data_IF_558783936602
#
_entry.id   IF_558783936602
#
_cell.length_a   1.000
_cell.length_b   1.000
_cell.length_c   1.000
_cell.angle_alpha   90.00
_cell.angle_beta   90.00
_cell.angle_gamma   90.00
#
_symmetry.space_group_name_H-M   'P 1'
#
loop_
_entity.id
_entity.type
_entity.pdbx_description
1 polymer ?
#
# COMPACT_ATOMS: atom_id res chain seq x y z
N UNK A 1 -6.39 8.55 4.22
CA UNK A 1 -4.41 8.41 3.81
C UNK A 1 -3.73 7.93 4.86
N UNK A 2 -3.27 6.61 5.28
CA UNK A 2 -2.81 6.49 6.17
C UNK A 2 -1.17 6.02 5.94
N UNK A 3 -1.16 4.92 4.44
CA UNK A 3 -0.13 4.55 3.94
C UNK A 3 1.02 5.63 3.34
N UNK A 4 0.53 6.88 2.58
CA UNK A 4 1.44 7.85 2.65
C UNK A 4 2.00 8.44 3.79
N UNK A 5 0.82 8.79 4.82
CA UNK A 5 1.59 9.79 5.70
C UNK A 5 2.40 8.92 6.71
N UNK A 6 2.10 7.66 7.11
CA UNK A 6 3.29 7.09 7.56
C UNK A 6 4.35 6.71 7.28
N UNK A 7 4.75 6.27 5.78
CA UNK A 7 5.62 6.05 4.72
C UNK A 7 6.61 7.37 4.93
N UNK A 8 6.16 8.74 4.69
CA UNK A 8 6.41 10.14 4.34
C UNK A 8 7.19 10.37 5.82
N UNK A 9 6.27 10.15 6.77
CA UNK A 9 6.18 10.87 8.21
C UNK A 9 7.67 10.72 9.08
N UNK A 10 8.23 9.80 8.16
CA UNK A 10 8.95 9.44 9.21
C UNK A 10 8.98 9.03 10.83
N UNK A 11 7.98 8.58 11.00
CA UNK A 11 7.45 8.42 12.65
C UNK A 11 8.07 7.78 13.90
N UNK A 12 8.64 6.53 12.94
CA UNK A 12 9.69 5.51 13.47
C UNK A 12 11.17 5.60 13.24
N UNK A 13 11.39 5.19 14.41
CA UNK A 13 13.17 4.94 14.02
C UNK A 13 13.43 4.22 12.71
N UNK A 14 12.80 2.83 12.61
CA UNK A 14 12.55 1.89 11.35
C UNK A 14 11.70 1.56 11.48
N UNK A 15 11.39 0.83 9.93
CA UNK A 15 10.03 0.12 9.73
C UNK A 15 9.02 1.00 9.14
N UNK A 16 9.19 2.03 8.97
CA UNK A 16 7.90 3.21 8.64
C UNK A 16 6.97 2.42 7.34
N UNK A 17 7.65 1.99 6.25
CA UNK A 17 6.99 1.58 5.00
C UNK A 17 6.12 0.20 5.40
N UNK A 18 6.63 -0.38 6.59
CA UNK A 18 5.96 -1.69 6.31
C UNK A 18 5.02 -1.42 7.18
N UNK A 19 5.17 -0.56 8.46
CA UNK A 19 4.09 -0.09 9.32
C UNK A 19 2.90 0.41 8.82
N UNK A 20 3.28 1.28 7.67
CA UNK A 20 2.37 1.90 6.51
C UNK A 20 1.65 1.29 6.14
N UNK A 21 2.10 -0.06 5.54
CA UNK A 21 1.74 -0.89 4.23
C UNK A 21 0.60 -1.70 5.34
N UNK A 22 1.42 -2.40 6.33
CA UNK A 22 0.00 -2.99 7.46
C UNK A 22 -0.84 -2.37 7.90
N UNK A 23 -0.36 -0.85 8.29
CA UNK A 23 -1.86 0.27 8.62
C UNK A 23 -3.05 0.28 7.58
N UNK A 24 -2.68 0.16 6.35
CA UNK A 24 -3.41 0.58 5.20
C UNK A 24 -4.25 -1.18 5.14
N UNK A 25 -3.72 -2.27 4.65
CA UNK A 25 -3.94 -3.04 4.76
C UNK A 25 -5.13 -3.64 5.92
N UNK A 26 -5.04 -3.59 7.17
CA UNK A 26 -5.45 -3.54 8.78
C UNK A 26 -6.63 -2.45 8.56
N UNK A 27 -6.51 -1.67 8.23
CA UNK A 27 -8.00 -1.12 7.92
C UNK A 27 -8.69 -1.49 6.89
N UNK A 28 -8.71 -1.62 5.77
CA UNK A 28 -9.12 -2.23 4.80
C UNK A 28 -9.96 -3.43 5.13
N UNK A 29 -9.16 -4.22 5.74
CA UNK A 29 -9.96 -5.55 6.49
C UNK A 29 -11.06 -5.16 7.30
N UNK A 30 -10.61 -4.06 8.15
CA UNK A 30 -11.69 -3.93 9.09
C UNK A 30 -12.92 -3.12 8.63
N UNK A 31 -12.72 -3.03 6.94
CA UNK A 31 -14.38 -2.92 6.71
C UNK A 31 -14.33 -4.09 5.48
N UNK A 32 -14.17 -4.87 6.12
CA UNK A 32 -14.62 -6.21 5.41
C UNK A 32 -14.24 -6.27 3.67
N UNK A 33 -13.03 -5.21 3.58
CA UNK A 33 -12.09 -5.26 1.96
C UNK A 33 -11.06 -6.05 2.31
N UNK A 34 -11.13 -7.22 1.63
CA UNK A 34 -9.83 -7.70 1.49
C UNK A 34 -8.55 -7.90 0.44
N UNK A 35 -7.65 -7.02 0.67
CA UNK A 35 -6.59 -7.38 -0.42
C UNK A 35 -5.55 -8.23 0.02
N UNK A 36 -5.37 -9.52 -0.73
CA UNK A 36 -4.36 -10.00 -0.34
C UNK A 36 -2.46 -9.34 0.11
N UNK A 37 -1.94 -9.94 0.27
CA UNK A 37 -0.59 -9.13 0.46
C UNK A 37 0.16 -9.69 -0.58
N UNK A 38 1.00 -9.06 -1.04
CA UNK A 38 2.01 -9.52 -2.01
C UNK A 38 3.51 -9.09 -1.76
N UNK A 39 4.23 -9.44 -2.38
CA UNK A 39 6.00 -8.88 -2.11
C UNK A 39 6.32 -7.83 -2.77
N UNK A 40 5.37 -7.52 -4.42
CA UNK A 40 5.09 -6.14 -4.86
C UNK A 40 4.56 -5.33 -4.45
N UNK A 41 3.94 -5.53 -3.18
CA UNK A 41 3.13 -4.52 -2.21
C UNK A 41 4.59 -3.46 -1.72
N UNK A 42 5.53 -4.24 -0.99
CA UNK A 42 6.67 -3.86 -0.40
C UNK A 42 7.50 -2.93 -1.31
N UNK A 43 7.61 -3.08 -2.58
CA UNK A 43 8.55 -2.64 -3.36
C UNK A 43 7.74 -0.90 -3.79
N UNK A 44 6.31 -1.10 -3.82
CA UNK A 44 5.38 -0.21 -4.18
C UNK A 44 5.54 0.87 -2.70
N UNK A 45 5.83 0.18 -1.67
CA UNK A 45 6.10 1.21 -0.56
C UNK A 45 7.12 2.19 -0.16
N UNK A 46 8.19 1.60 -1.25
CA UNK A 46 9.03 2.12 -1.71
C UNK A 46 9.21 3.60 -2.48
N UNK A 47 8.16 3.57 -3.40
CA UNK A 47 7.68 4.20 -4.16
C UNK A 47 6.94 5.28 -3.63
N UNK A 48 6.16 5.13 -3.25
CA UNK A 48 4.90 5.33 -2.14
C UNK A 48 5.94 6.40 -0.99
N UNK A 49 6.45 5.91 -0.02
CA UNK A 49 7.92 6.96 0.72
C UNK A 49 8.56 8.21 -0.33
N UNK A 50 8.96 8.03 -1.82
CA UNK A 50 10.04 8.40 -2.19
C UNK A 50 9.13 9.80 -3.21
N UNK A 51 8.02 9.43 -3.07
CA UNK A 51 7.02 10.64 -3.76
C UNK A 51 6.56 10.16 -5.05
N UNK A 52 7.17 9.35 -5.43
CA UNK A 52 6.67 8.88 -7.40
C UNK A 52 5.19 8.47 -7.41
N UNK A 53 4.89 7.66 -6.49
CA UNK A 53 3.26 7.17 -6.14
C UNK A 53 2.65 7.97 -5.51
N UNK A 54 1.45 8.15 -6.21
CA UNK A 54 1.05 9.36 -5.85
C UNK A 54 -0.56 8.46 -4.60
N UNK A 55 -1.16 8.72 -4.29
CA UNK A 55 -2.24 8.58 -3.18
C UNK A 55 -3.35 7.91 -3.49
N UNK A 56 -3.96 8.43 -5.00
CA UNK A 56 -4.35 7.93 -5.98
C UNK A 56 -4.34 6.42 -6.78
N UNK A 57 -3.22 6.43 -6.97
CA UNK A 57 -2.76 5.77 -7.85
C UNK A 57 -2.52 4.67 -6.77
N UNK A 58 -1.93 4.45 -5.54
CA UNK A 58 -1.34 3.60 -4.80
C UNK A 58 -2.85 2.99 -4.16
N UNK A 59 -3.87 3.85 -4.16
CA UNK A 59 -5.21 3.51 -3.88
C UNK A 59 -5.93 2.54 -5.34
N UNK A 60 -5.64 2.74 -5.82
CA UNK A 60 -6.44 2.39 -7.12
C UNK A 60 -5.60 0.57 -7.60
N UNK A 61 -4.89 0.51 -6.80
CA UNK A 61 -3.63 -1.19 -6.84
C UNK A 61 -4.24 -1.29 -5.85
N UNK A 62 -4.69 -0.68 -4.60
CA UNK A 62 -5.51 -1.69 -3.80
C UNK A 62 -6.83 -2.16 -3.50
N UNK A 63 -7.53 -1.34 -4.79
CA UNK A 63 -8.65 -1.91 -5.35
C UNK A 63 -8.85 -2.71 -6.34
N UNK A 64 -7.80 -2.42 -7.29
CA UNK A 64 -7.77 -3.43 -8.38
C UNK A 64 -7.63 -5.07 -8.21
N UNK A 65 -6.53 -5.19 -6.87
CA UNK A 65 -5.90 -6.28 -6.12
C UNK A 65 -7.35 -7.15 -5.27
N UNK A 66 -8.11 -6.33 -4.73
CA UNK A 66 -9.34 -6.39 -3.75
C UNK A 66 -10.60 -7.02 -4.95
N UNK A 67 -10.58 -6.43 -5.85
CA UNK A 67 -11.62 -7.26 -7.05
C UNK A 67 -11.15 -7.91 -7.84
N UNK A 68 -9.95 -8.57 -7.27
CA UNK A 68 -9.32 -9.60 -8.21
C UNK A 68 -8.87 -9.02 -10.19
N UNK A 69 -8.70 -8.24 -9.96
CA UNK A 69 -7.66 -7.84 -11.42
C UNK A 69 -6.36 -7.35 -11.06
N UNK A 70 -5.88 -8.31 -10.72
CA UNK A 70 -4.31 -8.63 -10.85
C UNK A 70 -3.61 -8.60 -11.90
N UNK A 71 -3.77 -7.27 -12.98
CA UNK A 71 -3.12 -7.10 -14.28
C UNK A 71 -1.56 -6.81 -14.44
N UNK A 72 -1.00 -7.23 -13.34
CA UNK A 72 0.81 -7.46 -12.72
C UNK A 72 1.30 -8.79 -13.86
N UNK A 73 0.27 -9.11 -14.82
CA UNK A 73 0.36 -10.39 -15.46
C UNK A 73 0.73 -10.37 -17.70
N UNK A 74 0.50 -9.08 -17.57
CA UNK A 74 0.16 -8.08 -18.68
C UNK A 74 1.48 -7.60 -19.27
N UNK A 75 2.66 -7.58 -18.76
CA UNK A 75 4.15 -6.85 -19.29
C UNK A 75 4.84 -8.18 -19.64
#
# INVERSE_FOLDING_TARGET
>A
MYAVAIARGHIFNDANKRTALVAALTYLKLQEIDVQRDARLEDLMVEVAEGVLQVQEFANILASIALGFDDFNSV
#
